data_IF_036946260611
#
_entry.id   IF_036946260611
#
_cell.length_a   1.000
_cell.length_b   1.000
_cell.length_c   1.000
_cell.angle_alpha   90.00
_cell.angle_beta   90.00
_cell.angle_gamma   90.00
#
_symmetry.space_group_name_H-M   'P 1'
#
loop_
_entity.id
_entity.type
_entity.pdbx_description
1 polymer ?
#
# COMPACT_ATOMS: atom_id res chain seq x y z
N UNK A 1 72.80 11.89 9.15
CA UNK A 1 73.38 13.65 8.56
C UNK A 1 71.93 13.69 7.60
N UNK A 2 70.76 14.61 8.16
CA UNK A 2 69.94 15.23 7.05
C UNK A 2 70.36 15.70 6.45
N UNK A 3 69.85 16.11 4.82
CA UNK A 3 69.33 16.93 3.80
C UNK A 3 68.33 16.38 2.93
N UNK A 4 67.28 16.28 3.24
CA UNK A 4 66.21 15.93 2.21
C UNK A 4 65.89 17.88 2.01
N UNK A 5 65.97 18.54 0.34
CA UNK A 5 65.28 19.41 0.45
C UNK A 5 65.30 19.99 -1.40
N UNK A 6 64.47 20.22 -1.68
CA UNK A 6 64.63 20.44 -3.45
C UNK A 6 63.84 19.54 -4.40
N UNK A 7 62.93 19.38 -4.17
CA UNK A 7 61.43 19.64 -5.23
C UNK A 7 62.07 20.20 -6.97
N UNK A 8 61.60 19.23 -7.80
CA UNK A 8 60.44 19.28 -8.55
C UNK A 8 60.24 20.70 -9.23
N UNK A 9 60.56 20.54 -10.95
CA UNK A 9 60.64 20.82 -12.00
C UNK A 9 61.05 20.02 -13.20
N UNK A 10 59.38 19.78 -13.61
CA UNK A 10 59.16 19.94 -14.91
C UNK A 10 59.25 19.55 -16.39
N UNK A 11 58.71 19.16 -17.10
CA UNK A 11 58.82 18.95 -18.06
C UNK A 11 58.92 17.81 -18.59
N UNK A 12 58.42 16.70 -19.03
CA UNK A 12 57.39 16.31 -20.03
C UNK A 12 57.89 16.34 -21.57
N UNK A 13 58.10 14.69 -21.96
CA UNK A 13 59.42 14.59 -23.25
C UNK A 13 57.77 13.99 -24.65
N UNK A 14 58.02 14.46 -25.60
CA UNK A 14 57.60 13.36 -26.91
C UNK A 14 56.26 13.67 -27.19
N UNK A 15 56.02 14.91 -27.94
CA UNK A 15 55.04 15.41 -29.18
C UNK A 15 55.84 14.87 -30.63
N UNK A 16 55.41 14.09 -30.60
CA UNK A 16 55.17 14.56 -32.62
C UNK A 16 54.67 13.12 -33.68
N UNK A 17 53.11 13.27 -33.97
CA UNK A 17 52.36 12.35 -35.15
C UNK A 17 51.94 13.33 -35.99
N UNK A 18 52.40 13.17 -37.29
CA UNK A 18 51.71 14.25 -38.33
C UNK A 18 50.32 13.42 -38.88
N UNK A 19 49.36 13.87 -38.85
CA UNK A 19 48.57 14.38 -40.10
C UNK A 19 48.14 12.72 -40.80
N UNK A 20 46.70 12.82 -40.03
CA UNK A 20 45.83 12.25 -41.19
C UNK A 20 44.56 13.18 -41.59
N UNK A 21 44.15 13.79 -42.34
CA UNK A 21 43.30 15.37 -42.81
C UNK A 21 42.21 14.33 -43.35
N UNK A 22 41.20 14.60 -43.04
CA UNK A 22 40.01 14.82 -43.93
C UNK A 22 39.18 13.64 -44.50
N UNK A 23 38.07 13.42 -43.91
CA UNK A 23 36.71 13.00 -44.38
C UNK A 23 35.53 13.19 -43.38
N UNK A 24 34.58 14.14 -43.66
CA UNK A 24 33.48 13.69 -42.58
C UNK A 24 32.62 13.12 -43.64
N UNK A 25 31.90 12.35 -43.73
CA UNK A 25 30.04 12.63 -43.83
C UNK A 25 29.50 13.12 -42.91
N UNK A 26 28.73 14.07 -43.42
CA UNK A 26 27.55 15.31 -42.52
C UNK A 26 26.39 14.17 -42.33
N UNK A 27 26.31 13.75 -41.28
CA UNK A 27 24.84 13.01 -41.37
C UNK A 27 24.39 13.31 -40.01
N UNK A 28 23.37 14.22 -40.35
CA UNK A 28 22.49 15.03 -39.64
C UNK A 28 21.82 13.70 -38.84
N UNK A 29 21.32 14.28 -36.91
CA UNK A 29 20.49 13.86 -36.22
C UNK A 29 19.38 13.77 -36.47
N UNK A 30 18.58 12.59 -37.27
CA UNK A 30 17.32 12.47 -37.90
C UNK A 30 16.32 12.39 -36.88
N UNK A 31 15.81 13.42 -35.89
CA UNK A 31 15.21 13.80 -34.40
C UNK A 31 14.25 13.10 -34.95
N UNK A 32 13.51 11.99 -33.89
CA UNK A 32 12.52 11.05 -34.42
C UNK A 32 11.68 11.39 -34.16
N UNK A 33 11.21 11.34 -35.90
CA UNK A 33 9.54 12.06 -36.45
C UNK A 33 8.95 11.49 -35.44
N UNK A 34 8.08 12.61 -35.30
CA UNK A 34 6.23 12.37 -33.89
C UNK A 34 5.70 10.95 -34.90
N UNK A 35 5.47 9.69 -34.12
CA UNK A 35 5.15 9.09 -34.90
C UNK A 35 3.63 9.58 -35.08
N UNK A 36 3.12 9.43 -36.28
CA UNK A 36 2.16 9.62 -37.52
C UNK A 36 0.83 9.22 -36.35
N UNK A 37 -0.14 10.27 -35.83
CA UNK A 37 -1.37 10.02 -35.29
C UNK A 37 -2.60 9.19 -36.26
N UNK A 38 -2.45 8.33 -35.75
CA UNK A 38 -3.40 7.16 -36.61
C UNK A 38 -4.99 7.79 -36.11
N UNK A 39 -5.49 7.81 -37.21
CA UNK A 39 -7.15 8.32 -36.43
C UNK A 39 -7.96 7.02 -36.67
N UNK A 40 -7.98 6.09 -35.65
CA UNK A 40 -8.79 5.25 -35.69
C UNK A 40 -8.22 4.26 -34.27
N UNK A 41 -8.45 4.78 -33.10
CA UNK A 41 -8.54 3.82 -31.59
C UNK A 41 -9.51 3.15 -31.61
N UNK A 42 -9.28 2.06 -31.20
CA UNK A 42 -10.38 0.99 -30.70
C UNK A 42 -11.06 1.87 -29.79
N UNK A 43 -12.32 1.78 -29.32
CA UNK A 43 -13.08 2.25 -27.93
C UNK A 43 -12.82 1.57 -27.03
N UNK A 44 -11.95 0.45 -26.96
CA UNK A 44 -11.53 -0.69 -25.74
C UNK A 44 -10.12 0.02 -25.48
N UNK A 45 -9.07 1.10 -26.34
CA UNK A 45 -7.82 1.59 -26.06
C UNK A 45 -7.87 2.35 -24.45
N UNK A 46 -7.34 1.80 -24.12
CA UNK A 46 -6.22 2.37 -22.63
C UNK A 46 -5.17 3.45 -23.52
N UNK A 47 -5.77 4.28 -22.12
CA UNK A 47 -4.75 6.02 -22.21
C UNK A 47 -3.25 5.17 -21.79
N UNK A 48 -2.84 5.50 -22.49
CA UNK A 48 -0.77 5.34 -21.75
C UNK A 48 -1.19 3.88 -21.30
N UNK A 49 -1.03 2.75 -22.37
CA UNK A 49 -0.64 1.53 -21.86
C UNK A 49 0.68 1.36 -21.56
N UNK A 50 1.18 0.58 -20.17
CA UNK A 50 2.66 0.22 -19.91
C UNK A 50 3.16 1.07 -18.44
N UNK A 51 2.12 2.31 -18.42
CA UNK A 51 2.31 2.96 -17.42
C UNK A 51 1.25 3.09 -16.25
N UNK A 52 1.50 2.86 -14.72
CA UNK A 52 0.69 3.13 -14.13
C UNK A 52 0.11 1.60 -13.52
N UNK A 53 0.51 0.61 -13.97
CA UNK A 53 -0.05 -0.95 -14.10
C UNK A 53 -0.42 -1.36 -12.60
N UNK A 54 0.99 -0.96 -11.65
CA UNK A 54 0.57 -1.68 -10.37
C UNK A 54 -0.94 -0.77 -9.63
N UNK A 55 -0.82 0.68 -10.03
CA UNK A 55 -1.66 1.31 -8.77
C UNK A 55 -3.08 0.99 -9.86
N UNK A 56 -2.78 1.12 -11.25
CA UNK A 56 -4.21 1.13 -11.56
C UNK A 56 -5.12 -0.50 -11.40
N UNK A 57 -4.55 -1.57 -11.27
CA UNK A 57 -4.85 -2.81 -10.96
C UNK A 57 -5.06 -2.78 -9.40
N UNK A 58 -4.38 -2.10 -8.75
CA UNK A 58 -5.21 -2.06 -7.58
C UNK A 58 -5.70 -1.02 -7.04
N UNK A 59 -6.33 0.14 -7.72
CA UNK A 59 -7.15 1.00 -7.73
C UNK A 59 -8.44 -0.13 -8.10
N UNK A 60 -8.73 -0.60 -9.37
CA UNK A 60 -9.31 -1.77 -10.26
C UNK A 60 -9.95 -2.49 -9.15
N UNK A 61 -8.88 -3.59 -8.24
CA UNK A 61 -9.57 -4.61 -7.20
C UNK A 61 -9.72 -3.81 -6.25
N UNK A 62 -9.34 -3.25 -6.01
CA UNK A 62 -9.95 -2.07 -4.57
C UNK A 62 -11.27 -1.60 -4.89
N UNK A 63 -11.75 -1.42 -5.69
CA UNK A 63 -12.64 -0.87 -6.10
C UNK A 63 -13.99 -2.04 -6.12
N UNK A 64 -13.44 -2.90 -7.10
CA UNK A 64 -14.05 -4.27 -7.42
C UNK A 64 -14.54 -4.65 -5.95
N UNK A 65 -13.64 -4.86 -4.88
CA UNK A 65 -14.17 -5.48 -4.18
C UNK A 65 -14.56 -4.87 -3.07
N UNK A 66 -15.19 -3.14 -3.21
CA UNK A 66 -15.82 -2.25 -2.57
C UNK A 66 -16.95 -2.51 -3.44
N UNK A 67 -17.26 -2.66 -4.73
CA UNK A 67 -18.48 -2.68 -4.88
C UNK A 67 -18.94 -4.02 -5.14
N UNK A 68 -18.53 -5.08 -5.14
CA UNK A 68 -18.88 -6.82 -4.70
C UNK A 68 -19.78 -6.44 -3.49
N UNK A 69 -19.38 -5.68 -2.19
CA UNK A 69 -19.17 -5.39 -0.75
C UNK A 69 -20.84 -4.38 -0.93
N UNK A 70 -20.42 -3.61 -1.48
CA UNK A 70 -21.63 -2.69 -1.88
C UNK A 70 -23.04 -3.24 -2.22
N UNK A 71 -22.91 -4.09 -3.62
CA UNK A 71 -24.14 -5.09 -4.68
C UNK A 71 -24.38 -6.13 -3.51
N UNK A 72 -23.85 -6.89 -2.86
CA UNK A 72 -24.47 -8.07 -1.75
C UNK A 72 -24.87 -6.90 -0.65
N UNK A 73 -24.36 -6.12 -0.09
CA UNK A 73 -25.09 -5.50 0.74
C UNK A 73 -26.60 -4.67 0.02
N UNK A 74 -26.83 -4.46 -1.08
CA UNK A 74 -27.90 -3.70 -1.48
C UNK A 74 -28.40 -4.67 -1.90
N UNK A 75 -28.40 -5.88 -2.34
CA UNK A 75 -28.94 -7.10 -2.58
C UNK A 75 -30.47 -7.69 -1.04
N UNK A 76 -29.03 -7.62 -0.30
CA UNK A 76 -29.90 -7.97 1.12
C UNK A 76 -31.30 -6.42 1.43
N UNK A 77 -30.31 -5.92 1.41
CA UNK A 77 -31.40 -4.62 1.34
C UNK A 77 -32.74 -4.62 0.63
N UNK A 78 -32.52 -4.52 -0.54
CA UNK A 78 -33.52 -5.22 -1.80
C UNK A 78 -34.93 -6.46 -0.97
N UNK A 79 -34.20 -6.96 -0.23
CA UNK A 79 -34.55 -8.55 -0.03
C UNK A 79 -35.70 -8.01 1.16
N UNK A 80 -35.56 -7.32 2.16
CA UNK A 80 -36.38 -6.66 3.03
C UNK A 80 -37.19 -5.89 2.58
N UNK A 81 -37.92 -5.62 1.82
CA UNK A 81 -39.06 -4.93 0.88
C UNK A 81 -39.89 -6.00 0.40
N UNK A 82 -41.16 -5.95 1.07
CA UNK A 82 -42.09 -7.04 0.53
C UNK A 82 -42.45 -6.57 -1.25
N UNK A 83 -42.35 -5.50 -1.62
CA UNK A 83 -42.83 -5.27 -3.30
C UNK A 83 -41.04 -5.71 -3.60
N UNK A 84 -39.81 -5.29 -3.62
CA UNK A 84 -39.10 -5.91 -4.39
C UNK A 84 -38.59 -7.82 -3.93
N UNK A 85 -38.96 -8.26 -3.02
CA UNK A 85 -39.28 -9.72 -2.74
C UNK A 85 -39.86 -10.40 -3.45
N UNK A 86 -41.31 -9.81 -3.80
CA UNK A 86 -42.23 -10.67 -4.45
C UNK A 86 -41.63 -10.77 -6.11
N UNK A 87 -41.05 -9.98 -6.73
CA UNK A 87 -40.59 -10.03 -7.66
C UNK A 87 -39.07 -10.61 -8.00
N UNK A 88 -38.71 -11.86 -8.46
CA UNK A 88 -37.79 -12.12 -8.75
C UNK A 88 -36.62 -11.85 -9.57
N UNK A 89 -37.39 -10.89 -10.53
CA UNK A 89 -37.07 -10.03 -11.97
C UNK A 89 -36.22 -8.85 -11.38
N UNK A 90 -37.07 -7.98 -10.71
CA UNK A 90 -36.50 -6.71 -9.30
C UNK A 90 -35.86 -7.11 -8.71
N UNK A 91 -35.68 -8.14 -8.00
CA UNK A 91 -34.08 -8.70 -6.75
C UNK A 91 -33.79 -8.70 -6.80
N UNK A 92 -33.28 -9.39 -7.92
CA UNK A 92 -31.72 -9.72 -9.02
C UNK A 92 -31.33 -8.87 -10.21
N UNK A 93 -32.11 -8.01 -10.87
CA UNK A 93 -32.07 -6.86 -11.77
C UNK A 93 -31.19 -6.03 -11.33
N UNK A 94 -31.98 -5.30 -11.07
CA UNK A 94 -31.61 -4.33 -9.92
C UNK A 94 -29.84 -4.27 -9.31
N UNK A 95 -29.47 -5.26 -8.58
CA UNK A 95 -27.89 -5.47 -8.11
C UNK A 95 -27.22 -5.92 -8.92
N UNK A 96 -27.48 -6.48 -10.34
CA UNK A 96 -26.82 -6.87 -11.65
C UNK A 96 -26.43 -5.30 -12.90
N UNK A 97 -27.34 -4.77 -12.42
CA UNK A 97 -27.38 -3.02 -12.95
C UNK A 97 -26.15 -2.68 -12.21
N UNK A 98 -26.07 -2.27 -11.28
CA UNK A 98 -25.54 -1.47 -10.31
C UNK A 98 -24.20 -2.26 -10.66
N UNK A 99 -23.80 -3.54 -9.96
CA UNK A 99 -22.67 -3.87 -10.42
C UNK A 99 -22.19 -3.94 -11.99
N UNK A 100 -22.62 -3.78 -13.19
CA UNK A 100 -22.39 -3.45 -14.27
C UNK A 100 -21.93 -2.28 -14.20
N UNK A 101 -23.11 -1.30 -14.03
CA UNK A 101 -22.54 0.39 -14.07
C UNK A 101 -21.59 1.46 -13.37
N UNK A 102 -21.42 0.18 -12.11
CA UNK A 102 -20.04 0.70 -11.40
C UNK A 102 -18.60 -0.17 -12.35
N UNK A 103 -18.77 -0.91 -12.50
CA UNK A 103 -17.74 -1.88 -13.48
C UNK A 103 -17.14 -1.05 -14.33
N UNK A 104 -18.13 -0.49 -15.65
CA UNK A 104 -17.75 0.36 -16.83
C UNK A 104 -17.35 1.60 -16.09
N UNK A 105 -17.79 2.08 -14.84
CA UNK A 105 -17.27 3.64 -14.72
C UNK A 105 -15.71 3.07 -13.89
N UNK A 106 -15.82 2.47 -13.29
CA UNK A 106 -14.58 1.89 -12.55
C UNK A 106 -13.35 1.94 -13.85
N UNK A 107 -13.75 0.88 -14.84
CA UNK A 107 -12.96 0.67 -15.95
C UNK A 107 -12.87 2.01 -17.08
N UNK A 108 -13.55 3.18 -17.13
CA UNK A 108 -13.20 3.97 -17.40
C UNK A 108 -12.71 5.37 -16.94
N UNK A 109 -12.88 5.21 -15.39
CA UNK A 109 -12.23 6.44 -14.76
C UNK A 109 -10.36 5.36 -14.59
N UNK A 110 -9.97 4.38 -14.47
CA UNK A 110 -8.91 4.29 -14.87
C UNK A 110 -8.14 3.46 -15.78
N UNK A 111 -9.26 3.05 -16.75
CA UNK A 111 -8.42 2.89 -18.17
C UNK A 111 -8.45 3.92 -19.02
N UNK A 112 -9.36 4.87 -19.44
CA UNK A 112 -9.48 6.23 -20.37
C UNK A 112 -9.71 6.93 -19.30
N UNK A 113 -9.53 7.83 -18.43
CA UNK A 113 -9.88 9.08 -18.38
C UNK A 113 -8.75 10.20 -17.53
N UNK A 114 -8.02 10.95 -18.64
CA UNK A 114 -6.62 10.91 -18.76
C UNK A 114 -6.20 11.59 -17.69
N UNK A 115 -6.63 12.37 -16.82
CA UNK A 115 -6.68 13.04 -15.54
C UNK A 115 -6.25 12.24 -14.23
N UNK A 116 -7.18 11.07 -14.01
CA UNK A 116 -6.76 10.04 -13.09
C UNK A 116 -6.07 9.08 -13.57
N UNK A 117 -5.55 8.44 -14.94
CA UNK A 117 -4.50 7.23 -15.27
C UNK A 117 -3.43 8.74 -15.07
N UNK A 118 -3.32 9.38 -15.44
CA UNK A 118 -1.86 10.59 -15.37
C UNK A 118 -1.64 10.74 -13.18
N UNK A 119 -2.75 11.04 -12.96
CA UNK A 119 -2.24 10.83 -11.30
C UNK A 119 -1.95 9.16 -10.58
N UNK A 120 -2.84 8.55 -11.04
CA UNK A 120 -2.25 7.13 -10.94
C UNK A 120 -0.72 6.62 -11.35
N UNK A 121 -0.45 7.22 -12.27
CA UNK A 121 1.22 6.75 -13.01
C UNK A 121 1.97 8.16 -12.25
N UNK A 122 1.27 9.24 -11.47
CA UNK A 122 2.56 10.09 -10.81
C UNK A 122 2.44 9.15 -9.41
N UNK A 123 1.39 8.68 -8.88
CA UNK A 123 1.34 7.87 -7.54
C UNK A 123 2.34 7.18 -7.71
N UNK A 124 2.45 6.19 -8.74
CA UNK A 124 3.24 5.01 -9.07
C UNK A 124 4.40 5.67 -8.98
N UNK A 125 5.08 6.55 -9.47
CA UNK A 125 6.15 7.19 -9.47
C UNK A 125 7.04 7.82 -7.93
N UNK A 126 5.86 8.12 -7.52
CA UNK A 126 5.73 9.15 -6.18
C UNK A 126 6.57 7.47 -5.31
N UNK A 127 5.41 6.77 -5.02
CA UNK A 127 5.80 5.50 -4.10
C UNK A 127 6.78 4.77 -4.83
N UNK A 128 7.62 4.64 -5.69
CA UNK A 128 8.94 4.13 -5.66
C UNK A 128 9.88 5.14 -5.14
N UNK A 129 9.74 6.04 -5.01
CA UNK A 129 11.00 7.44 -4.44
C UNK A 129 11.14 6.35 -2.57
N UNK A 130 10.31 6.12 -2.29
CA UNK A 130 10.01 5.55 -0.93
C UNK A 130 10.48 4.65 -0.91
N UNK A 131 12.23 4.53 0.28
CA UNK A 131 12.54 3.32 0.64
C UNK A 131 11.88 3.21 1.83
N UNK A 132 11.59 1.82 1.26
CA UNK A 132 10.66 0.92 2.37
C UNK A 132 11.80 0.43 3.69
N UNK A 133 11.15 0.09 4.98
CA UNK A 133 12.19 -0.17 6.06
C UNK A 133 12.56 -1.72 5.85
N UNK A 134 13.85 -1.96 6.29
CA UNK A 134 14.03 -3.27 5.86
C UNK A 134 13.16 -4.34 6.85
N UNK A 135 13.63 -5.55 6.71
CA UNK A 135 12.57 -6.24 7.29
C UNK A 135 13.24 -6.31 9.06
N UNK A 136 14.59 -6.38 9.06
CA UNK A 136 15.32 -6.40 10.18
C UNK A 136 15.05 -5.07 11.28
N UNK A 137 14.54 -3.96 10.76
CA UNK A 137 14.14 -2.58 11.29
C UNK A 137 12.87 -3.27 12.17
N UNK A 138 11.97 -3.52 10.58
CA UNK A 138 10.56 -3.87 11.02
C UNK A 138 10.17 -4.84 12.38
N UNK A 139 11.03 -5.64 12.37
CA UNK A 139 10.93 -6.85 13.31
C UNK A 139 11.32 -6.23 14.62
N UNK A 140 12.52 -5.00 14.16
CA UNK A 140 13.08 -4.52 15.60
C UNK A 140 12.66 -3.69 16.29
N UNK A 141 10.97 -2.59 15.44
CA UNK A 141 9.84 -2.20 15.98
C UNK A 141 8.66 -2.96 16.40
N UNK A 142 8.94 -3.96 15.86
CA UNK A 142 7.91 -4.94 16.61
C UNK A 142 7.84 -5.35 17.59
N UNK A 143 9.31 -5.98 17.79
CA UNK A 143 9.31 -6.57 19.37
C UNK A 143 9.46 -5.77 20.76
N UNK A 144 10.01 -4.18 19.96
CA UNK A 144 9.70 -3.17 21.05
C UNK A 144 8.38 -3.01 21.32
N UNK A 145 7.37 -3.16 20.49
CA UNK A 145 6.15 -3.14 20.51
C UNK A 145 5.16 -3.48 21.21
N UNK A 146 5.45 -5.13 21.23
CA UNK A 146 4.68 -6.55 21.88
C UNK A 146 5.61 -6.11 23.05
N UNK A 147 6.52 -5.83 23.52
CA UNK A 147 7.11 -5.73 25.04
C UNK A 147 6.69 -4.80 25.47
N UNK A 148 6.57 -4.00 25.21
CA UNK A 148 5.88 -2.75 25.95
C UNK A 148 4.27 -3.08 25.90
N UNK A 149 3.36 -3.15 25.52
CA UNK A 149 2.08 -3.65 25.16
C UNK A 149 1.88 -4.83 26.46
N UNK A 150 2.82 -6.00 26.15
CA UNK A 150 2.45 -6.84 27.25
C UNK A 150 2.84 -6.81 28.65
N UNK A 151 4.11 -5.76 28.92
CA UNK A 151 4.31 -5.18 30.19
C UNK A 151 3.04 -4.32 30.86
N UNK A 152 2.64 -3.17 29.75
CA UNK A 152 1.48 -2.45 29.98
C UNK A 152 0.55 -3.35 30.58
N UNK A 153 0.33 -4.65 29.93
CA UNK A 153 -1.32 -5.31 30.53
C UNK A 153 -0.98 -5.90 31.14
N UNK A 154 0.51 -6.03 31.62
CA UNK A 154 0.90 -7.09 33.02
C UNK A 154 0.18 -6.19 34.21
N UNK A 155 1.23 -4.52 34.26
CA UNK A 155 1.27 -3.55 34.96
C UNK A 155 -0.02 -3.33 35.48
N UNK A 156 -1.28 -3.22 34.23
CA UNK A 156 -2.58 -3.17 34.41
C UNK A 156 -3.08 -4.27 35.15
N UNK A 157 -2.63 -5.56 34.87
CA UNK A 157 -3.60 -6.66 35.71
C UNK A 157 -2.64 -6.40 37.39
N UNK A 158 -1.97 -6.20 37.79
CA UNK A 158 -1.20 -6.03 39.18
C UNK A 158 -1.99 -5.14 39.68
N UNK A 159 -2.32 -4.00 38.87
CA UNK A 159 -3.05 -2.49 39.40
C UNK A 159 -4.34 -3.05 39.81
N UNK A 160 -5.34 -3.75 38.75
CA UNK A 160 -6.44 -4.47 39.12
C UNK A 160 -6.55 -5.18 40.29
N UNK A 161 -5.58 -6.20 40.01
CA UNK A 161 -5.56 -7.29 41.29
C UNK A 161 -5.27 -6.34 42.76
N UNK A 162 -4.54 -5.44 42.63
CA UNK A 162 -4.46 -4.60 43.84
C UNK A 162 -5.78 -3.99 44.39
N UNK A 163 -6.32 -3.63 43.47
CA UNK A 163 -7.56 -2.91 42.98
C UNK A 163 -9.07 -3.64 43.71
N UNK A 164 -8.90 -4.77 43.36
CA UNK A 164 -9.79 -6.03 43.75
C UNK A 164 -9.43 -6.30 45.29
N UNK A 165 -8.17 -6.54 45.93
CA UNK A 165 -8.01 -7.18 46.73
C UNK A 165 -8.26 -5.62 48.28
N UNK A 166 -7.84 -4.48 47.30
CA UNK A 166 -8.26 -3.12 48.24
C UNK A 166 -9.63 -2.85 48.84
N UNK A 167 -10.58 -3.18 47.44
CA UNK A 167 -11.94 -2.86 47.87
C UNK A 167 -12.98 -3.98 48.15
N UNK A 168 -12.27 -5.12 47.61
CA UNK A 168 -13.18 -5.99 49.23
C UNK A 168 -12.53 -5.85 50.86
N UNK A 169 -11.66 -5.48 50.82
CA UNK A 169 -11.15 -4.67 52.24
C UNK A 169 -11.64 -3.93 52.99
N UNK A 170 -11.89 -2.54 52.06
CA UNK A 170 -13.29 -1.61 51.92
C UNK A 170 -14.58 -1.64 52.41
N UNK A 171 -14.93 -2.82 52.01
CA UNK A 171 -16.22 -3.51 52.76
C UNK A 171 -16.96 -3.26 51.25
N UNK A 172 -16.47 -2.97 49.88
CA UNK A 172 -17.37 -2.05 48.80
C UNK A 172 -18.19 -3.26 47.87
N UNK A 173 -17.14 -4.24 47.72
CA UNK A 173 -17.22 -5.51 47.38
C UNK A 173 -17.44 -6.32 48.79
N UNK A 174 -18.94 -6.79 48.35
CA UNK A 174 -19.76 -7.92 49.73
C UNK A 174 -19.03 -8.92 49.12
N UNK A 175 -18.32 -9.45 48.23
CA UNK A 175 -18.07 -10.49 47.68
C UNK A 175 -16.55 -11.79 47.68
N UNK A 176 -16.03 -12.49 48.44
CA UNK A 176 -14.63 -13.34 48.18
C UNK A 176 -13.88 -13.38 47.31
N UNK A 177 -13.93 -12.46 45.60
CA UNK A 177 -13.54 -12.38 44.22
C UNK A 177 -12.07 -13.25 44.51
N UNK A 178 -11.57 -12.30 45.11
CA UNK A 178 -9.87 -12.68 45.32
C UNK A 178 -9.30 -14.21 45.78
N UNK A 179 -10.32 -14.86 46.33
CA UNK A 179 -10.17 -16.15 47.08
C UNK A 179 -10.77 -17.14 45.83
N UNK A 180 -11.85 -16.84 44.90
CA UNK A 180 -11.87 -17.73 43.72
C UNK A 180 -11.02 -17.45 42.87
N UNK A 181 -10.52 -16.49 42.61
CA UNK A 181 -9.32 -16.24 41.97
C UNK A 181 -8.40 -16.67 41.81
N UNK A 182 -7.44 -16.72 43.18
CA UNK A 182 -6.50 -17.50 43.20
C UNK A 182 -6.16 -18.61 43.48
N UNK A 183 -7.50 -19.27 44.26
CA UNK A 183 -8.06 -20.64 44.15
C UNK A 183 -7.96 -21.40 42.75
N UNK A 184 -8.79 -20.31 41.52
CA UNK A 184 -8.65 -20.87 40.06
C UNK A 184 -7.53 -21.09 39.71
N UNK A 185 -6.44 -19.73 39.73
CA UNK A 185 -4.90 -19.91 39.22
C UNK A 185 -3.92 -20.71 40.04
N UNK A 186 -3.85 -21.22 41.41
CA UNK A 186 -2.92 -22.13 42.08
C UNK A 186 -4.38 -23.73 41.85
N UNK A 187 -5.01 -24.09 42.19
CA UNK A 187 -5.94 -25.22 42.08
C UNK A 187 -6.49 -25.70 40.92
N UNK A 188 -6.24 -25.00 39.76
CA UNK A 188 -6.66 -25.30 38.86
C UNK A 188 -6.18 -26.70 37.93
N UNK A 189 -6.10 -27.78 39.09
CA UNK A 189 -5.38 -28.99 38.88
C UNK A 189 -6.33 -29.93 38.94
N UNK A 190 -7.19 -30.01 39.79
CA UNK A 190 -8.46 -31.30 39.76
C UNK A 190 -9.39 -31.32 38.71
N UNK A 191 -9.16 -32.08 38.00
CA UNK A 191 -10.29 -32.63 36.63
C UNK A 191 -10.08 -33.08 36.13
#
# INVERSE_FOLDING_TARGET
MSKTDIKDEIAVDERDSPMDEQREPSGKPEGKRPAAREPGGSPLRLYKPGQGVRVRWGTAVGAGVLTLWGVSYLFDQLGRFAFFSDSLALHYFIPVVVLAAIGVGVFYLVGRHPRVVDFLVATESEIKKVNWSTRREVIGATRVVIVTVLALGFLLFLVNLVFIVLFERIGVLRTNMSGQIFSRLMGGGEG
#
